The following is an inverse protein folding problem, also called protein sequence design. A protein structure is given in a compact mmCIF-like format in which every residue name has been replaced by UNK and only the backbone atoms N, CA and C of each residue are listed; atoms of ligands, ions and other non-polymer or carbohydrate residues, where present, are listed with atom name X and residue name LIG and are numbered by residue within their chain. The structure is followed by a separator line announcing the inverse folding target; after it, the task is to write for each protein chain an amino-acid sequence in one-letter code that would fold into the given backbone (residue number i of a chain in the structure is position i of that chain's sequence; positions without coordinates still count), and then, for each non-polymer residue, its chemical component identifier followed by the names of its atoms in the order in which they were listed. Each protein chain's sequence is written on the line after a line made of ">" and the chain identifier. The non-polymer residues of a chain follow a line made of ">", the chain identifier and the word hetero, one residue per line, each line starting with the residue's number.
data_IF_288131179430
#
_entry.id   IF_288131179430
#
_cell.length_a   1.000
_cell.length_b   1.000
_cell.length_c   1.000
_cell.angle_alpha   90.00
_cell.angle_beta   90.00
_cell.angle_gamma   90.00
#
_symmetry.space_group_name_H-M   'P 1'
#
loop_
_entity.id
_entity.type
_entity.pdbx_description
1 polymer ?
#
# COMPACT_ATOMS: atom_id res chain seq x y z
N UNK A 1 -24.47 1.65 6.53
CA UNK A 1 -24.62 1.30 5.61
C UNK A 1 -23.31 2.00 5.34
N UNK A 2 -23.25 3.34 4.82
CA UNK A 2 -21.94 3.90 3.89
C UNK A 2 -20.79 3.65 4.47
N UNK A 3 -20.75 3.71 6.23
CA UNK A 3 -19.10 3.31 7.49
C UNK A 3 -18.79 2.05 6.95
N UNK A 4 -19.35 1.18 6.70
CA UNK A 4 -19.18 0.14 6.88
C UNK A 4 -19.00 -0.82 5.44
N UNK A 5 -19.27 -0.23 4.80
CA UNK A 5 -18.81 -0.20 3.17
C UNK A 5 -17.45 0.08 2.75
N UNK A 6 -17.05 1.22 3.46
CA UNK A 6 -15.36 1.52 3.25
C UNK A 6 -14.80 1.02 4.21
N UNK A 7 -15.16 0.87 5.21
CA UNK A 7 -13.92 0.06 6.90
C UNK A 7 -14.00 -1.32 5.59
N UNK A 8 -15.03 -1.99 4.93
CA UNK A 8 -14.62 -3.27 4.58
C UNK A 8 -13.95 -3.22 2.83
N UNK A 9 -14.05 -1.91 2.19
CA UNK A 9 -13.09 -1.39 1.37
C UNK A 9 -11.40 -1.07 1.96
N UNK A 10 -11.60 -0.72 2.69
CA UNK A 10 -9.81 -0.35 2.93
C UNK A 10 -9.58 -2.13 3.77
N UNK A 11 -10.28 -2.41 4.12
CA UNK A 11 -9.79 -4.05 4.74
C UNK A 11 -9.27 -4.86 3.66
N UNK A 12 -10.10 -4.53 2.56
CA UNK A 12 -10.02 -5.38 1.26
C UNK A 12 -8.73 -5.15 0.76
N UNK A 13 -8.38 -3.66 0.50
CA UNK A 13 -7.24 -3.05 0.06
C UNK A 13 -5.75 -3.76 1.02
N UNK A 14 -5.86 -3.93 2.61
CA UNK A 14 -5.42 -4.30 3.47
C UNK A 14 -5.04 -5.93 3.00
N UNK A 15 -6.30 -6.46 2.97
CA UNK A 15 -5.90 -8.22 2.90
C UNK A 15 -5.21 -8.45 1.63
N UNK A 16 -5.30 -7.65 0.30
CA UNK A 16 -5.01 -8.26 -0.66
C UNK A 16 -2.95 -7.85 -0.50
N UNK A 17 -3.06 -6.83 -0.05
CA UNK A 17 -1.42 -7.03 0.51
C UNK A 17 -1.31 -7.68 1.01
N UNK A 18 -1.63 -8.43 2.31
CA UNK A 18 -1.86 -9.90 3.10
C UNK A 18 -2.08 -11.16 1.98
N UNK A 19 -2.95 -11.27 1.31
CA UNK A 19 -3.37 -12.42 0.29
C UNK A 19 -2.21 -12.85 -0.85
N UNK A 20 -1.55 -12.08 -1.40
CA UNK A 20 -0.34 -12.17 -1.90
C UNK A 20 0.71 -13.63 -1.36
N UNK A 21 0.49 -13.86 -0.10
CA UNK A 21 1.65 -14.53 0.65
C UNK A 21 1.13 -15.99 0.34
N UNK A 22 0.20 -16.83 0.02
CA UNK A 22 -0.17 -17.82 -0.19
C UNK A 22 0.84 -18.58 -1.34
N UNK A 23 1.36 -18.85 -1.81
CA UNK A 23 1.96 -20.10 -2.04
C UNK A 23 3.61 -20.11 -2.15
N UNK A 24 3.63 -20.92 -1.17
CA UNK A 24 5.18 -21.47 -1.18
C UNK A 24 5.05 -22.94 -0.45
N UNK A 25 4.78 -24.31 -1.09
CA UNK A 25 4.79 -25.31 -0.20
C UNK A 25 6.13 -25.76 -0.21
N UNK A 26 7.12 -25.36 0.67
CA UNK A 26 8.15 -26.14 0.37
C UNK A 26 8.75 -26.66 1.94
N UNK A 27 8.22 -28.35 1.19
CA UNK A 27 9.24 -29.56 2.49
C UNK A 27 10.55 -29.34 2.57
N UNK A 28 11.64 -28.66 3.37
CA UNK A 28 12.88 -28.29 3.47
C UNK A 28 13.25 -28.43 4.67
N UNK A 29 14.42 -29.26 5.39
CA UNK A 29 14.86 -28.90 7.13
C UNK A 29 14.88 -27.72 6.93
N UNK A 30 14.48 -26.44 6.45
CA UNK A 30 15.36 -24.72 6.39
C UNK A 30 14.75 -24.81 7.84
N UNK A 31 15.70 -23.42 8.32
CA UNK A 31 14.93 -23.07 9.93
C UNK A 31 13.53 -22.02 9.56
N UNK A 32 12.94 -21.91 9.90
CA UNK A 32 11.39 -21.09 9.94
C UNK A 32 11.92 -20.10 9.83
N UNK A 33 13.06 -19.49 10.46
CA UNK A 33 13.11 -17.70 10.55
C UNK A 33 13.98 -17.56 9.57
N UNK A 34 14.53 -18.17 8.63
CA UNK A 34 14.97 -17.91 7.42
C UNK A 34 14.17 -17.65 6.66
N UNK A 35 13.26 -18.88 6.37
CA UNK A 35 12.26 -19.08 5.62
C UNK A 35 11.09 -17.53 5.19
N UNK A 36 11.01 -16.97 7.07
CA UNK A 36 9.97 -15.79 6.81
C UNK A 36 10.87 -14.89 6.62
N UNK A 37 11.74 -14.60 6.68
CA UNK A 37 12.56 -13.40 6.27
C UNK A 37 12.65 -13.25 4.91
N UNK A 38 12.82 -14.84 4.26
CA UNK A 38 12.96 -14.30 2.87
C UNK A 38 11.90 -14.01 2.27
N UNK A 39 10.55 -14.68 2.86
CA UNK A 39 8.92 -14.62 2.67
C UNK A 39 8.89 -12.81 2.66
N UNK A 40 9.03 -12.60 3.85
CA UNK A 40 8.69 -10.68 3.63
C UNK A 40 9.73 -10.02 2.90
N UNK A 41 10.99 -10.70 2.90
CA UNK A 41 12.02 -9.69 1.53
C UNK A 41 11.38 -9.55 0.31
N UNK A 42 10.59 -10.87 -0.08
CA UNK A 42 10.19 -11.26 -1.43
C UNK A 42 9.04 -10.65 -1.25
N UNK A 43 7.86 -10.53 -0.04
CA UNK A 43 7.02 -9.16 -0.63
C UNK A 43 7.51 -7.97 -0.66
N UNK A 44 8.40 -7.55 0.01
CA UNK A 44 9.24 -6.33 -0.08
C UNK A 44 9.46 -5.82 -1.35
N UNK A 45 10.40 -7.02 -1.81
CA UNK A 45 10.45 -6.42 -3.19
C UNK A 45 9.51 -6.62 -4.30
N UNK A 46 8.61 -7.40 -4.61
CA UNK A 46 7.66 -7.91 -4.98
C UNK A 46 6.96 -6.85 -5.09
N UNK A 47 6.24 -6.20 -4.22
CA UNK A 47 6.09 -4.74 -4.53
C UNK A 47 6.56 -3.55 -4.90
N UNK A 48 7.44 -3.53 -4.44
CA UNK A 48 8.97 -2.16 -5.51
C UNK A 48 8.66 -2.41 -6.99
N UNK A 49 9.16 -4.22 -7.51
CA UNK A 49 9.17 -4.37 -8.41
C UNK A 49 7.87 -4.30 -9.38
N UNK A 50 6.69 -3.66 -8.46
CA UNK A 50 5.32 -3.63 -9.63
C UNK A 50 4.40 -5.05 -9.37
N UNK A 51 4.70 -5.78 -8.91
CA UNK A 51 4.22 -6.71 -8.65
C UNK A 51 2.52 -7.09 -8.97
N UNK A 52 1.93 -5.86 -8.12
CA UNK A 52 0.62 -6.03 -7.78
C UNK A 52 0.44 -5.49 -9.43
N UNK A 53 0.73 -5.19 -10.08
CA UNK A 53 0.63 -5.05 -11.82
C UNK A 53 -0.35 -6.66 -12.03
N UNK A 54 -0.12 -7.77 -11.69
CA UNK A 54 -0.20 -9.16 -12.39
C UNK A 54 -1.56 -9.71 -11.85
N UNK A 55 -1.80 -9.27 -10.66
CA UNK A 55 -2.71 -9.34 -9.76
C UNK A 55 -4.16 -9.06 -9.57
N UNK A 56 -5.34 -9.44 -10.05
CA UNK A 56 -6.58 -9.22 -10.35
C UNK A 56 -6.94 -8.36 -9.03
N UNK A 57 -6.82 -7.47 -8.77
CA UNK A 57 -7.09 -6.45 -7.78
C UNK A 57 -8.38 -5.38 -7.96
N UNK A 58 -8.91 -4.83 -6.74
CA UNK A 58 -9.98 -3.67 -6.74
C UNK A 58 -9.07 -2.83 -7.60
N UNK A 59 -9.77 -2.13 -8.77
CA UNK A 59 -9.52 -1.30 -9.31
C UNK A 59 -9.28 0.03 -8.33
N UNK A 60 -9.55 0.18 -7.76
CA UNK A 60 -8.62 1.21 -6.70
C UNK A 60 -7.46 0.89 -6.04
N UNK A 61 -7.23 0.14 -5.77
CA UNK A 61 -5.80 -0.57 -4.68
C UNK A 61 -4.62 -0.46 -6.03
N UNK A 62 -5.47 -1.00 -7.54
CA UNK A 62 -4.12 -1.21 -8.71
C UNK A 62 -4.08 0.71 -8.84
N UNK A 63 -5.01 1.46 -8.99
CA UNK A 63 -4.93 3.10 -9.05
C UNK A 63 -3.77 3.89 -8.03
N UNK A 64 -3.97 3.10 -6.70
CA UNK A 64 -2.92 3.46 -5.75
C UNK A 64 -1.79 2.78 -6.04
N UNK A 65 -1.70 1.44 -6.29
CA UNK A 65 -0.05 1.44 -6.21
C UNK A 65 0.73 1.67 -7.52
N UNK A 66 -0.37 2.19 -8.48
CA UNK A 66 0.19 3.05 -9.34
C UNK A 66 0.94 3.94 -9.45
N UNK A 67 -0.02 4.80 -8.88
CA UNK A 67 0.28 6.42 -7.72
C UNK A 67 2.00 5.79 -7.33
N UNK A 68 2.12 5.58 -6.45
CA UNK A 68 3.03 5.58 -5.60
C UNK A 68 3.93 4.55 -5.72
N UNK A 69 4.85 3.79 -7.29
CA UNK A 69 5.28 3.11 -7.65
C UNK A 69 6.95 3.85 -7.59
N UNK A 70 6.83 5.26 -7.64
CA UNK A 70 8.28 6.17 -7.86
C UNK A 70 8.77 6.15 -6.10
N UNK A 71 7.37 6.56 -5.24
CA UNK A 71 7.98 5.72 -4.26
C UNK A 71 8.65 5.12 -3.38
N UNK A 72 8.67 3.46 -3.88
CA UNK A 72 9.12 2.27 -3.93
C UNK A 72 11.22 2.37 -4.23
N UNK A 73 11.27 3.06 -4.99
CA UNK A 73 12.76 3.78 -5.45
C UNK A 73 13.23 4.51 -4.34
N UNK A 74 12.56 5.38 -3.73
CA UNK A 74 13.14 5.85 -2.17
C UNK A 74 12.67 5.29 -0.66
N UNK A 75 12.50 4.01 -1.09
CA UNK A 75 12.29 3.44 0.39
C UNK A 75 13.13 2.52 0.42
N UNK A 76 13.45 2.27 1.60
CA UNK A 76 14.40 1.70 1.87
C UNK A 76 14.61 0.52 3.15
N UNK A 77 14.70 -0.27 3.65
CA UNK A 77 14.27 -1.55 4.70
C UNK A 77 15.74 -2.28 5.32
N UNK A 78 15.37 -2.74 6.48
CA UNK A 78 16.49 -3.78 7.35
C UNK A 78 15.32 -4.64 8.77
N UNK A 79 16.18 -5.63 8.23
CA UNK A 79 15.54 -6.98 9.18
C UNK A 79 16.25 -6.28 10.43
N UNK A 80 15.91 -6.48 11.28
CA UNK A 80 17.23 -6.41 12.77
C UNK A 80 17.46 -7.20 13.47
N UNK A 81 16.13 -7.78 13.71
CA UNK A 81 16.28 -9.27 14.40
C UNK A 81 15.29 -10.34 14.03
N UNK A 82 15.32 -11.34 13.96
CA UNK A 82 13.97 -12.68 14.18
C UNK A 82 14.11 -13.20 15.31
N UNK A 83 12.97 -13.65 15.71
CA UNK A 83 12.79 -14.15 17.34
C UNK A 83 11.55 -15.55 17.12
N UNK A 84 11.93 -16.39 17.21
CA UNK A 84 10.80 -17.69 17.22
C UNK A 84 10.32 -17.40 18.87
N UNK A 85 9.01 -17.23 18.99
CA UNK A 85 8.37 -17.08 20.14
C UNK A 85 7.63 -18.60 20.56
N UNK A 86 7.63 -18.93 20.00
CA UNK A 86 7.43 -20.52 19.91
C UNK A 86 7.15 -21.44 18.63
N UNK A 87 6.59 -22.74 18.72
CA UNK A 87 6.73 -23.60 17.39
C UNK A 87 5.71 -22.58 16.22
N UNK A 88 4.73 -21.81 16.48
CA UNK A 88 3.98 -21.43 16.43
C UNK A 88 3.53 -19.73 15.81
N UNK A 89 5.13 -18.98 16.20
CA UNK A 89 4.55 -18.21 16.61
C UNK A 89 6.10 -17.28 16.15
N UNK A 90 6.52 -16.48 15.30
CA UNK A 90 7.77 -16.33 14.71
C UNK A 90 7.68 -14.42 14.83
N UNK A 91 8.31 -13.67 15.20
CA UNK A 91 8.55 -12.48 15.14
C UNK A 91 9.71 -11.83 14.43
N UNK A 92 9.37 -11.02 13.54
CA UNK A 92 10.41 -9.92 12.66
C UNK A 92 10.19 -8.55 12.84
N UNK A 93 11.59 -8.39 14.24
CA UNK A 93 11.54 -6.46 13.85
C UNK A 93 12.02 -6.50 12.69
N UNK A 94 11.76 -4.89 12.21
CA UNK A 94 11.73 -4.93 10.68
C UNK A 94 12.06 -3.33 11.03
N UNK A 95 13.20 -2.17 10.59
CA UNK A 95 12.80 -0.67 10.40
C UNK A 95 12.54 -0.44 8.80
N UNK A 96 11.66 0.74 8.62
CA UNK A 96 10.89 0.74 7.25
C UNK A 96 11.68 1.97 6.91
N UNK A 97 12.33 2.90 6.21
CA UNK A 97 12.32 3.77 5.62
C UNK A 97 11.46 4.76 4.49
N UNK A 98 10.60 5.19 4.99
CA UNK A 98 9.71 6.06 3.28
C UNK A 98 9.38 6.95 3.24
N UNK A 99 9.06 7.70 2.40
CA UNK A 99 8.41 9.07 2.17
C UNK A 99 7.22 9.52 2.53
N UNK A 100 7.12 10.51 3.32
CA UNK A 100 5.90 11.33 3.47
C UNK A 100 5.03 11.53 2.63
N UNK A 101 3.84 10.38 1.99
CA UNK A 101 3.06 11.48 1.10
C UNK A 101 1.67 11.54 1.75
N UNK A 102 1.23 11.69 2.86
CA UNK A 102 -0.02 12.43 3.61
C UNK A 102 0.09 13.34 2.62
N UNK A 103 0.52 14.63 2.68
CA UNK A 103 -0.14 15.68 1.39
C UNK A 103 -0.53 15.39 0.28
N UNK A 104 -0.16 14.01 -0.10
CA UNK A 104 -0.39 14.04 -1.42
C UNK A 104 -1.94 13.98 -2.42
N UNK A 105 -2.71 13.53 -1.02
CA UNK A 105 -4.07 13.50 -0.92
C UNK A 105 -5.27 14.64 -0.92
N UNK A 106 -4.16 15.66 -0.15
CA UNK A 106 -4.66 17.44 -0.73
C UNK A 106 -4.82 17.71 -1.60
N UNK A 107 -3.80 17.74 -2.30
CA UNK A 107 -3.11 17.96 -3.98
C UNK A 107 -4.21 17.33 -4.93
N UNK A 108 -4.40 16.26 -4.70
CA UNK A 108 -5.36 15.17 -5.50
C UNK A 108 -6.68 15.68 -5.53
N UNK A 109 -7.14 16.06 -3.95
CA UNK A 109 -8.45 16.66 -3.75
C UNK A 109 -8.25 18.03 -4.50
N UNK A 110 -7.68 18.95 -4.46
CA UNK A 110 -7.76 20.44 -5.20
C UNK A 110 -7.46 20.05 -6.63
N UNK A 111 -7.10 19.25 -7.30
CA UNK A 111 -7.07 18.89 -9.01
C UNK A 111 -8.52 18.18 -9.22
N UNK A 112 -8.99 17.75 -8.24
CA UNK A 112 -10.49 16.96 -8.60
C UNK A 112 -11.64 18.26 -8.54
N UNK A 113 -11.50 18.98 -7.45
CA UNK A 113 -12.18 20.00 -7.41
C UNK A 113 -12.00 21.14 -8.74
N UNK A 114 -10.81 21.26 -8.62
CA UNK A 114 -10.19 22.79 -9.82
C UNK A 114 -11.56 21.87 -11.10
N UNK A 115 -11.31 20.65 -11.56
CA UNK A 115 -11.72 19.74 -12.57
C UNK A 115 -12.91 19.71 -12.73
N UNK A 116 -13.81 19.76 -11.56
CA UNK A 116 -14.92 19.79 -11.12
C UNK A 116 -15.53 20.84 -11.55
N UNK A 117 -14.80 22.03 -10.80
CA UNK A 117 -15.52 23.58 -11.65
C UNK A 117 -15.01 24.09 -13.09
N UNK A 118 -13.81 23.91 -13.35
CA UNK A 118 -13.96 23.47 -14.96
C UNK A 118 -15.11 23.12 -15.90
N UNK A 119 -15.65 21.87 -15.49
CA UNK A 119 -16.62 21.03 -15.95
C UNK A 119 -18.17 21.83 -15.88
N UNK A 120 -18.61 22.49 -14.66
CA UNK A 120 -19.36 23.30 -14.34
C UNK A 120 -19.09 24.43 -15.33
N UNK A 121 -18.64 25.16 -15.43
CA UNK A 121 -18.14 26.50 -16.19
C UNK A 121 -18.54 26.23 -17.79
N UNK A 122 -17.74 25.01 -18.27
CA UNK A 122 -18.49 24.50 -19.69
C UNK A 122 -19.57 24.69 -20.01
N UNK A 123 -19.86 25.53 -21.09
CA UNK A 123 -20.91 25.59 -22.66
C UNK A 123 -21.86 23.87 -22.53
N UNK A 124 -21.28 23.18 -22.79
CA UNK A 124 -21.30 22.30 -23.05
C UNK A 124 -20.79 20.92 -22.49
N UNK A 125 -20.89 20.81 -20.84
CA UNK A 125 -20.35 19.73 -19.81
C UNK A 125 -20.46 18.14 -20.59
N UNK A 126 -19.32 17.82 -20.98
CA UNK A 126 -19.02 16.36 -21.57
C UNK A 126 -19.25 15.60 -20.57
N UNK A 127 -20.31 14.21 -20.57
CA UNK A 127 -20.37 13.29 -19.04
C UNK A 127 -19.79 12.32 -19.94
N UNK A 128 -17.95 12.53 -19.16
CA UNK A 128 -17.07 11.35 -19.07
C UNK A 128 -17.47 9.65 -18.97
N UNK A 129 -17.30 9.04 -19.47
CA UNK A 129 -17.58 7.57 -19.05
C UNK A 129 -16.82 7.52 -17.79
N UNK A 130 -17.18 6.25 -16.94
CA UNK A 130 -16.26 5.58 -16.08
C UNK A 130 -15.16 5.33 -15.93
N UNK A 131 -14.89 4.72 -17.83
CA UNK A 131 -13.50 3.97 -17.61
C UNK A 131 -12.29 5.90 -17.97
N UNK A 132 -12.96 6.68 -18.32
CA UNK A 132 -12.40 8.43 -18.40
C UNK A 132 -12.10 8.74 -17.27
N UNK A 133 -13.21 8.61 -15.94
CA UNK A 133 -12.90 8.72 -15.14
C UNK A 133 -11.97 8.44 -14.24
N UNK A 134 -12.12 6.44 -14.02
CA UNK A 134 -11.02 5.86 -13.84
C UNK A 134 -9.40 6.58 -14.55
N UNK A 135 -9.20 7.07 -15.45
CA UNK A 135 -7.68 7.25 -16.38
C UNK A 135 -7.36 8.65 -15.42
N UNK A 136 -8.40 9.72 -14.97
CA UNK A 136 -8.31 11.00 -14.87
C UNK A 136 -7.74 11.15 -13.47
N UNK A 137 -8.91 9.99 -12.66
CA UNK A 137 -8.36 9.64 -11.19
C UNK A 137 -7.16 9.17 -11.15
N UNK A 138 -6.53 8.29 -11.82
CA UNK A 138 -5.35 7.79 -11.87
C UNK A 138 -4.14 9.05 -11.90
N UNK A 139 -4.19 9.91 -12.88
CA UNK A 139 -3.72 10.50 -13.72
C UNK A 139 -3.16 11.47 -12.03
N UNK A 140 -4.54 12.13 -11.88
CA UNK A 140 -4.42 13.30 -10.67
C UNK A 140 -3.75 12.80 -9.51
N UNK A 141 -3.97 10.81 -9.48
CA UNK A 141 -3.56 11.02 -7.96
C UNK A 141 -1.97 10.94 -8.21
N UNK A 142 -1.27 9.95 -9.50
CA UNK A 142 -0.22 9.81 -9.81
C UNK A 142 0.56 11.28 -9.77
N UNK A 143 -0.17 12.71 -10.62
CA UNK A 143 0.68 13.82 -10.87
C UNK A 143 1.02 14.14 -8.96
N UNK A 144 -0.30 14.11 -7.96
CA UNK A 144 0.16 14.52 -6.70
C UNK A 144 0.71 13.88 -5.87
N UNK A 145 0.81 12.55 -6.39
CA UNK A 145 2.00 12.00 -5.61
C UNK A 145 3.30 12.27 -6.32
N UNK A 146 4.07 12.57 -7.30
CA UNK A 146 5.20 12.91 -8.25
C UNK A 146 5.11 14.61 -7.51
N UNK A 147 4.33 15.30 -7.40
CA UNK A 147 4.41 16.77 -6.59
C UNK A 147 5.12 16.48 -5.45
N UNK A 148 4.61 15.85 -4.93
CA UNK A 148 4.78 15.65 -3.25
C UNK A 148 6.23 14.97 -3.17
N UNK A 149 7.07 13.90 -4.11
CA UNK A 149 7.99 12.94 -4.23
C UNK A 149 9.38 14.15 -4.60
N UNK A 150 8.83 15.24 -5.94
CA UNK A 150 9.74 16.08 -5.85
C UNK A 150 9.46 17.03 -4.88
N UNK A 151 9.00 17.42 -4.24
CA UNK A 151 8.87 18.73 -2.88
C UNK A 151 10.44 18.41 -2.48
N UNK A 152 11.25 19.75 -2.58
CA UNK A 152 12.39 19.98 -1.90
C UNK A 152 12.76 19.56 -0.35
N UNK A 153 11.12 19.80 0.27
CA UNK A 153 11.11 19.67 1.63
C UNK A 153 10.65 18.37 2.06
N UNK A 154 10.46 17.53 0.95
CA UNK A 154 10.17 15.42 1.35
C UNK A 154 10.28 15.25 2.83
N UNK A 155 9.69 14.89 3.72
CA UNK A 155 9.98 14.16 4.98
C UNK A 155 10.70 12.49 4.59
N UNK A 156 10.67 12.29 5.66
CA UNK A 156 11.05 10.95 5.92
C UNK A 156 10.42 9.86 7.13
N UNK A 157 9.73 9.03 6.75
CA UNK A 157 9.54 8.39 8.11
C UNK A 157 10.29 7.69 8.46
N UNK A 158 10.71 7.36 9.48
CA UNK A 158 11.55 5.52 9.94
C UNK A 158 11.08 5.39 10.83
N UNK A 159 10.07 3.84 10.40
CA UNK A 159 9.32 3.55 11.57
C UNK A 159 9.98 2.00 11.94
N UNK A 160 10.27 1.60 13.32
CA UNK A 160 10.77 0.55 13.78
C UNK A 160 9.88 -0.56 14.59
N UNK A 161 9.20 -1.52 13.70
CA UNK A 161 7.93 -2.73 14.67
C UNK A 161 8.16 -3.78 14.05
N UNK A 162 7.21 -4.12 15.31
CA UNK A 162 7.37 -6.20 14.79
C UNK A 162 6.21 -6.53 13.85
N UNK A 163 6.77 -7.64 13.04
CA UNK A 163 5.50 -8.09 11.92
C UNK A 163 5.27 -9.49 12.64
N UNK A 164 4.31 -10.23 12.88
CA UNK A 164 4.33 -11.00 13.41
C UNK A 164 3.66 -12.50 12.76
N UNK A 165 4.30 -13.11 12.18
CA UNK A 165 3.78 -14.70 11.56
C UNK A 165 3.58 -16.04 12.79
N UNK A 166 2.37 -16.27 12.00
CA UNK A 166 1.48 -17.53 12.37
C UNK A 166 1.27 -18.49 11.72
N UNK A 167 1.32 -19.89 12.03
CA UNK A 167 1.60 -20.85 11.75
C UNK A 167 0.27 -21.44 11.98
N UNK A 168 -0.14 -21.88 10.86
CA UNK A 168 -1.55 -22.59 10.82
C UNK A 168 -1.45 -23.48 9.56
N UNK A 169 -1.86 -25.01 10.12
CA UNK A 169 -1.36 -26.48 9.28
C UNK A 169 -0.25 -26.18 8.49
N UNK A 170 0.72 -26.20 8.91
CA UNK A 170 1.96 -26.09 8.80
C UNK A 170 2.69 -24.84 7.72
N UNK A 171 1.29 -23.93 7.67
CA UNK A 171 1.85 -22.65 6.83
C UNK A 171 2.07 -21.52 7.67
N UNK A 172 3.39 -20.82 7.49
CA UNK A 172 3.12 -19.26 7.90
C UNK A 172 2.62 -18.42 7.34
N UNK A 173 1.75 -17.49 8.37
CA UNK A 173 0.92 -16.33 7.85
C UNK A 173 1.57 -15.41 8.70
N UNK A 174 1.48 -13.85 7.57
CA UNK A 174 1.94 -12.94 8.39
C UNK A 174 0.33 -12.33 9.10
N UNK A 175 0.27 -11.91 10.29
CA UNK A 175 -0.71 -10.95 10.85
C UNK A 175 -0.97 -9.62 10.44
N UNK A 176 -1.99 -9.08 10.16
CA UNK A 176 -2.39 -8.33 10.25
C UNK A 176 -1.45 -6.85 11.01
N UNK A 177 -0.62 -5.92 10.12
CA UNK A 177 0.13 -5.11 10.85
C UNK A 177 -0.19 -3.76 10.24
N UNK A 178 -1.12 -3.04 10.79
CA UNK A 178 -0.77 -1.80 10.31
C UNK A 178 0.45 -0.54 10.33
N UNK A 179 1.16 -0.46 10.89
CA UNK A 179 2.64 0.12 10.67
C UNK A 179 2.94 -0.53 9.46
N UNK A 180 3.11 -2.10 9.51
CA UNK A 180 3.80 -2.28 7.89
C UNK A 180 2.40 -1.60 6.59
N UNK A 181 1.60 -2.01 6.79
CA UNK A 181 0.79 -1.08 5.81
C UNK A 181 0.77 0.40 5.33
N UNK A 182 1.08 1.21 6.52
CA UNK A 182 1.34 2.55 6.47
C UNK A 182 2.66 2.60 5.68
N UNK A 183 3.85 1.93 6.37
CA UNK A 183 5.07 2.23 5.77
C UNK A 183 4.68 1.86 3.99
N UNK A 184 4.19 0.56 3.72
CA UNK A 184 4.10 0.53 2.00
C UNK A 184 3.18 1.20 1.56
N UNK A 185 2.16 1.98 2.23
CA UNK A 185 1.28 3.10 1.35
C UNK A 185 1.94 4.10 1.85
N UNK A 186 2.94 4.61 2.52
CA UNK A 186 3.61 6.06 2.17
C UNK A 186 2.89 7.03 3.32
N UNK A 187 2.40 6.21 3.98
CA UNK A 187 1.27 7.05 4.97
C UNK A 187 0.11 7.92 4.34
N UNK A 188 0.02 7.22 3.35
CA UNK A 188 -1.45 7.53 2.25
C UNK A 188 -2.95 7.08 3.10
N UNK A 189 -3.36 8.30 3.59
CA UNK A 189 -4.79 8.17 4.37
C UNK A 189 -5.80 8.71 3.43
N UNK A 190 -6.70 7.16 3.01
CA UNK A 190 -7.33 8.21 1.72
C UNK A 190 -9.28 8.25 2.79
N UNK A 191 -9.04 7.89 4.08
CA UNK A 191 -10.00 8.44 5.03
C UNK A 191 -10.65 9.75 5.27
N UNK A 192 -9.65 10.84 4.11
CA UNK A 192 -10.22 12.41 4.16
C UNK A 192 -11.42 12.58 3.21
N UNK A 193 -11.73 11.65 2.93
CA UNK A 193 -12.69 11.75 1.17
C UNK A 193 -14.04 11.68 2.09
N UNK A 194 -14.67 11.46 3.22
CA UNK A 194 -16.09 11.22 3.82
C UNK A 194 -15.96 12.20 5.12
N UNK A 195 -15.38 13.24 4.78
CA UNK A 195 -16.00 14.60 5.66
C UNK A 195 -16.38 15.55 5.09
N UNK A 196 -17.29 15.91 4.42
CA UNK A 196 -18.49 16.61 4.09
C UNK A 196 -19.91 16.30 3.82
#
# INVERSE_FOLDING_TARGET
>A
MKKEEEEINMKKILSIIVGLILISTITSCQNDKKIIENDLKNLIEFTRNGGYKSSNHDKMAAITFEAIDEGYKKMSYKINKTTEENKNKIIVNITIKYPDLSGAIEIFKNKILEERQRLLKSPNPTVRSDDEMIKLTTQFLKESVNEKLNDPNLRYFEDTFDIVYVKHNDNWEMQDSPQFNKAMLFNLHFNSFTQN
#
